data_IF_612546412828
#
_entry.id   IF_612546412828
#
_cell.length_a   1.000
_cell.length_b   1.000
_cell.length_c   1.000
_cell.angle_alpha   90.00
_cell.angle_beta   90.00
_cell.angle_gamma   90.00
#
_symmetry.space_group_name_H-M   'P 1'
#
loop_
_entity.id
_entity.type
_entity.pdbx_description
1 polymer ?
#
# COMPACT_ATOMS: atom_id res chain seq x y z
N UNK A 1 8.81 -13.57 6.33
CA UNK A 1 7.81 -12.60 5.38
C UNK A 1 7.37 -11.41 6.59
N UNK A 2 6.84 -10.36 5.47
CA UNK A 2 6.46 -8.86 6.30
C UNK A 2 4.97 -8.37 6.17
N UNK A 3 3.85 -8.36 6.56
CA UNK A 3 2.52 -8.52 6.23
C UNK A 3 2.70 -6.32 6.51
N UNK A 4 2.33 -5.57 5.55
CA UNK A 4 1.96 -4.06 5.96
C UNK A 4 0.55 -3.86 5.41
N UNK A 5 -0.54 -3.39 6.25
CA UNK A 5 -1.31 -3.14 6.29
C UNK A 5 -1.61 -1.91 6.49
N UNK A 6 -2.76 -1.27 5.62
CA UNK A 6 -3.00 0.40 5.80
C UNK A 6 -4.70 0.67 5.84
N UNK A 7 -4.90 1.31 6.51
CA UNK A 7 -6.47 1.97 6.06
C UNK A 7 -6.47 3.27 6.03
N UNK A 8 -7.63 3.44 5.44
CA UNK A 8 -7.60 4.85 5.04
C UNK A 8 -8.97 4.80 4.52
N UNK A 9 -9.90 6.28 4.88
CA UNK A 9 -11.27 6.58 4.53
C UNK A 9 -11.08 7.69 3.72
N UNK A 10 -10.89 6.93 2.02
CA UNK A 10 -10.96 8.53 0.93
C UNK A 10 -12.28 9.45 1.12
N UNK A 11 -12.02 10.83 0.92
CA UNK A 11 -12.94 11.59 0.33
C UNK A 11 -13.93 11.12 -0.18
N UNK A 12 -15.33 11.19 0.24
CA UNK A 12 -16.39 10.82 -0.64
C UNK A 12 -15.99 11.29 -2.51
N UNK A 13 -16.17 12.49 -2.37
CA UNK A 13 -16.18 12.57 -3.94
C UNK A 13 -14.84 12.61 -5.04
N UNK A 14 -14.07 11.81 -4.13
CA UNK A 14 -12.85 11.14 -4.83
C UNK A 14 -12.60 9.90 -4.75
N UNK A 15 -13.44 9.11 -4.14
CA UNK A 15 -13.30 7.83 -3.69
C UNK A 15 -12.87 6.34 -5.71
N UNK A 16 -13.64 7.30 -6.15
CA UNK A 16 -13.35 6.02 -7.37
C UNK A 16 -12.16 6.95 -8.14
N UNK A 17 -11.70 8.35 -7.90
CA UNK A 17 -10.22 8.73 -8.13
C UNK A 17 -9.23 7.85 -7.33
N UNK A 18 -9.29 7.87 -6.28
CA UNK A 18 -8.50 6.81 -5.24
C UNK A 18 -8.31 5.40 -5.67
N UNK A 19 -9.33 4.73 -6.24
CA UNK A 19 -9.28 3.27 -6.05
C UNK A 19 -8.71 3.06 -7.63
N UNK A 20 -9.29 4.31 -8.60
CA UNK A 20 -8.15 4.11 -9.91
C UNK A 20 -6.49 4.33 -9.95
N UNK A 21 -6.21 5.25 -8.98
CA UNK A 21 -4.94 5.38 -8.66
C UNK A 21 -3.94 4.21 -7.97
N UNK A 22 -5.30 3.70 -7.20
CA UNK A 22 -4.48 2.30 -6.10
C UNK A 22 -4.42 1.08 -6.79
N UNK A 23 -5.26 1.30 -7.96
CA UNK A 23 -5.30 0.44 -9.26
C UNK A 23 -3.83 0.63 -9.87
N UNK A 24 -3.63 1.69 -10.34
CA UNK A 24 -2.19 2.10 -11.25
C UNK A 24 -0.83 1.57 -10.16
N UNK A 25 -0.99 1.80 -9.03
CA UNK A 25 0.22 1.46 -7.97
C UNK A 25 0.74 -0.23 -8.39
N UNK A 26 -0.38 -1.22 -8.53
CA UNK A 26 -0.19 -2.68 -8.72
C UNK A 26 1.14 -3.11 -9.94
N UNK A 27 0.99 -2.06 -10.78
CA UNK A 27 2.65 -2.39 -11.75
C UNK A 27 3.59 -2.42 -11.31
N UNK A 28 3.52 -1.26 -10.31
CA UNK A 28 4.85 -0.21 -9.96
C UNK A 28 5.14 -1.53 -8.84
N UNK A 29 4.22 -2.07 -7.99
CA UNK A 29 4.33 -2.76 -6.60
C UNK A 29 5.32 -3.99 -6.75
N UNK A 30 4.66 -4.75 -8.26
CA UNK A 30 5.05 -5.65 -8.84
C UNK A 30 6.84 -5.47 -9.33
N UNK A 31 7.25 -4.58 -9.84
CA UNK A 31 8.36 -4.21 -9.82
C UNK A 31 9.06 -4.06 -8.39
N UNK A 32 9.03 -3.82 -7.44
CA UNK A 32 9.78 -3.86 -6.37
C UNK A 32 10.38 -5.30 -6.05
N UNK A 33 11.68 -4.96 -5.24
CA UNK A 33 12.41 -6.66 -4.94
C UNK A 33 11.39 -6.75 -3.38
N UNK A 34 11.25 -8.12 -3.61
CA UNK A 34 10.54 -8.30 -2.34
C UNK A 34 9.03 -8.51 -2.21
N UNK A 35 8.37 -8.05 -3.09
CA UNK A 35 6.87 -7.68 -3.06
C UNK A 35 6.44 -9.11 -3.02
N UNK A 36 5.29 -9.36 -2.60
CA UNK A 36 4.82 -10.94 -2.92
C UNK A 36 3.01 -10.75 -3.54
N UNK A 37 2.18 -9.59 -3.07
CA UNK A 37 0.84 -10.07 -3.44
C UNK A 37 0.62 -8.15 -2.11
N UNK A 38 -0.79 -7.55 -2.91
CA UNK A 38 -1.41 -6.75 -2.37
C UNK A 38 -3.08 -7.07 -2.61
N UNK A 39 -4.09 -6.79 -1.47
CA UNK A 39 -5.36 -7.10 -1.87
C UNK A 39 -6.06 -5.79 -1.12
N UNK A 40 -6.87 -5.79 -1.48
CA UNK A 40 -7.94 -4.30 -0.99
C UNK A 40 -9.41 -4.88 -0.18
N UNK A 41 -9.75 -4.39 0.72
CA UNK A 41 -11.21 -4.75 1.22
C UNK A 41 -11.63 -3.44 1.32
N UNK A 42 -13.12 -3.71 1.36
CA UNK A 42 -14.18 -2.03 1.70
C UNK A 42 -14.38 -2.75 3.21
N UNK A 43 -14.63 -1.76 4.29
CA UNK A 43 -15.19 -2.19 5.26
C UNK A 43 -16.60 -2.68 5.12
N UNK A 44 -17.24 -3.54 5.96
CA UNK A 44 -18.30 -3.91 5.97
C UNK A 44 -19.17 -3.07 7.03
N UNK A 45 -18.31 -2.36 7.95
CA UNK A 45 -19.64 -1.86 9.56
C UNK A 45 -18.65 -0.09 9.01
N UNK A 46 -17.84 0.07 8.29
CA UNK A 46 -17.79 2.01 7.96
C UNK A 46 -17.85 1.76 6.89
N UNK A 47 -18.86 2.37 5.91
CA UNK A 47 -18.94 2.46 4.81
C UNK A 47 -17.93 3.65 4.35
N UNK A 48 -17.02 3.40 3.24
CA UNK A 48 -16.21 4.07 2.09
C UNK A 48 -14.84 3.64 2.58
N UNK A 49 -14.77 3.06 3.91
CA UNK A 49 -13.46 2.62 4.70
C UNK A 49 -12.58 1.84 3.53
N UNK A 50 -11.56 1.61 3.00
CA UNK A 50 -10.64 0.87 2.09
C UNK A 50 -9.23 0.17 3.46
N UNK A 51 -9.55 -1.02 3.46
CA UNK A 51 -8.47 -1.98 3.70
C UNK A 51 -7.05 -2.21 2.63
N UNK A 52 -6.00 -1.61 2.90
CA UNK A 52 -4.94 -2.65 1.73
C UNK A 52 -4.19 -3.41 2.53
N UNK A 53 -3.71 -4.55 2.30
CA UNK A 53 -2.98 -5.32 2.71
C UNK A 53 -2.21 -6.11 1.96
N UNK A 54 -1.25 -5.65 1.75
CA UNK A 54 0.35 -6.30 1.16
C UNK A 54 1.08 -6.89 2.18
N UNK A 55 1.80 -7.89 1.13
CA UNK A 55 3.07 -8.73 1.54
C UNK A 55 4.03 -9.10 0.79
N UNK A 56 5.10 -8.90 1.85
CA UNK A 56 6.48 -9.05 1.00
C UNK A 56 7.08 -9.65 1.79
N UNK A 57 8.63 -10.15 1.17
CA UNK A 57 9.86 -11.09 1.77
C UNK A 57 10.25 -10.20 2.71
N UNK A 58 10.62 -10.93 3.74
CA UNK A 58 11.55 -10.19 4.34
C UNK A 58 13.03 -10.06 4.14
N UNK A 59 13.75 -9.42 4.61
CA UNK A 59 15.36 -8.98 3.67
C UNK A 59 15.98 -10.16 4.40
N UNK A 60 17.09 -10.69 4.28
CA UNK A 60 18.17 -11.70 5.05
C UNK A 60 18.71 -10.44 6.35
N UNK A 61 19.11 -11.25 7.08
CA UNK A 61 19.78 -10.74 8.54
C UNK A 61 21.11 -9.88 7.63
N UNK A 62 21.39 -10.60 6.89
CA UNK A 62 22.89 -9.84 6.24
C UNK A 62 22.54 -9.46 4.73
N UNK A 63 21.64 -8.22 4.46
CA UNK A 63 21.40 -7.10 4.04
C UNK A 63 21.72 -6.09 3.99
N UNK A 64 22.55 -5.67 4.11
CA UNK A 64 22.44 -3.48 4.33
C UNK A 64 21.73 -2.88 4.37
N UNK A 65 21.76 -2.05 5.56
CA UNK A 65 20.30 -1.16 6.29
C UNK A 65 19.70 -0.50 4.81
N UNK A 66 20.52 0.00 4.00
CA UNK A 66 20.03 0.96 3.08
C UNK A 66 18.57 0.48 2.38
N UNK A 67 18.94 -0.57 2.45
CA UNK A 67 17.81 -1.37 0.89
C UNK A 67 16.35 -1.28 2.20
N UNK A 68 16.39 -1.42 3.64
CA UNK A 68 15.53 -1.42 4.41
C UNK A 68 14.13 -0.30 4.62
N UNK A 69 15.05 1.19 3.42
CA UNK A 69 14.18 2.44 3.81
C UNK A 69 13.11 2.05 2.79
N UNK A 70 13.29 1.08 1.59
CA UNK A 70 12.11 1.16 0.26
C UNK A 70 11.09 0.20 0.99
N UNK A 71 11.15 -0.72 1.74
CA UNK A 71 9.79 -1.94 2.27
C UNK A 71 8.72 -1.45 2.55
N UNK A 72 8.83 0.14 3.29
CA UNK A 72 7.82 0.81 3.61
C UNK A 72 7.79 1.84 2.62
N UNK A 73 6.60 1.93 1.57
CA UNK A 73 6.43 2.95 0.87
C UNK A 73 6.46 3.93 1.68
N UNK A 74 6.97 4.50 1.97
CA UNK A 74 6.59 5.96 2.61
C UNK A 74 6.06 7.24 1.40
N UNK A 75 6.33 6.52 0.31
CA UNK A 75 5.16 7.15 -0.62
C UNK A 75 3.59 7.09 -0.86
N UNK A 76 3.61 5.87 -0.03
CA UNK A 76 1.88 5.87 0.62
C UNK A 76 1.75 7.28 1.26
N UNK A 77 2.27 7.79 2.01
CA UNK A 77 2.00 8.44 3.27
C UNK A 77 2.62 10.07 2.78
N UNK A 78 3.37 9.95 1.35
CA UNK A 78 3.59 11.44 0.98
C UNK A 78 2.49 12.00 -0.22
N UNK A 79 2.07 11.22 -0.35
CA UNK A 79 0.70 12.22 -1.69
C UNK A 79 -0.39 13.02 -0.64
N UNK A 80 0.07 14.04 0.01
CA UNK A 80 -0.59 14.87 0.33
C UNK A 80 -1.78 14.79 -0.42
N UNK A 81 -2.89 15.18 0.22
CA UNK A 81 -4.10 15.20 0.37
C UNK A 81 -4.73 15.03 -1.33
N UNK A 82 -5.60 13.57 -1.28
CA UNK A 82 -7.03 13.81 -1.86
C UNK A 82 -7.53 14.87 -1.22
N UNK A 83 -7.79 16.05 -1.51
CA UNK A 83 -8.35 16.93 -1.11
C UNK A 83 -10.12 16.88 -1.89
#
# INVERSE_FOLDING_TARGET
MIAVIFEVTPHKAHYDEYLAIAGELLPILQDMDGFISIERFSSLTTPGKVLSLSFWRRPSRSMPKDGQKNICPSQFQSHPQVR
#
